data_IF_178242962149
#
_entry.id   IF_178242962149
#
_cell.length_a   1.000
_cell.length_b   1.000
_cell.length_c   1.000
_cell.angle_alpha   90.00
_cell.angle_beta   90.00
_cell.angle_gamma   90.00
#
_symmetry.space_group_name_H-M   'P 1'
#
loop_
_entity.id
_entity.type
_entity.pdbx_description
1 polymer ?
#
# COMPACT_ATOMS: atom_id res chain seq x y z
N UNK A 1 -44.29 -8.05 27.41
CA UNK A 1 -43.88 -8.15 26.09
C UNK A 1 -43.15 -6.46 25.93
N UNK A 2 -41.97 -6.45 24.94
CA UNK A 2 -41.39 -5.04 24.99
C UNK A 2 -42.03 -4.77 23.64
N UNK A 3 -42.39 -3.48 23.50
CA UNK A 3 -42.72 -3.31 22.01
C UNK A 3 -41.99 -3.19 20.97
N UNK A 4 -42.49 -3.16 19.88
CA UNK A 4 -41.26 -2.91 18.32
C UNK A 4 -40.44 -1.67 18.95
N UNK A 5 -41.34 -0.85 19.35
CA UNK A 5 -39.95 0.71 19.95
C UNK A 5 -39.22 0.51 20.41
N UNK A 6 -39.26 -0.55 21.35
CA UNK A 6 -38.60 -0.76 22.82
C UNK A 6 -37.51 -1.94 22.08
N UNK A 7 -37.91 -2.77 21.23
CA UNK A 7 -36.55 -3.72 20.27
C UNK A 7 -36.16 -3.17 18.91
N UNK A 8 -36.66 -1.85 18.91
CA UNK A 8 -35.95 -0.90 17.64
C UNK A 8 -34.83 -0.24 18.22
N UNK A 9 -35.08 0.68 19.97
CA UNK A 9 -34.20 0.92 20.55
C UNK A 9 -33.42 0.29 21.20
N UNK A 10 -33.66 -1.11 21.48
CA UNK A 10 -32.60 -2.04 21.68
C UNK A 10 -31.80 -2.42 20.59
N UNK A 11 -32.16 -2.58 19.36
CA UNK A 11 -31.86 -2.66 18.34
C UNK A 11 -30.39 -1.46 18.20
N UNK A 12 -30.96 -0.14 18.01
CA UNK A 12 -30.04 1.20 17.66
C UNK A 12 -29.41 1.40 18.66
N UNK A 13 -29.53 0.94 20.26
CA UNK A 13 -28.86 0.84 20.81
C UNK A 13 -27.33 0.07 21.35
N UNK A 14 -27.53 -1.31 20.43
CA UNK A 14 -26.84 -2.47 20.45
C UNK A 14 -25.85 -2.17 19.70
N UNK A 15 -25.55 -1.27 18.66
CA UNK A 15 -24.81 -0.99 17.71
C UNK A 15 -23.66 0.27 18.52
N UNK A 16 -23.01 -0.02 19.14
CA UNK A 16 -21.95 0.84 20.50
C UNK A 16 -20.84 1.05 18.58
N UNK A 17 -20.80 2.35 18.56
CA UNK A 17 -19.96 2.36 17.67
C UNK A 17 -18.31 1.57 17.67
N UNK A 18 -17.98 0.85 16.62
CA UNK A 18 -16.67 0.15 17.14
C UNK A 18 -15.51 1.60 16.39
N UNK A 19 -14.30 1.41 17.49
CA UNK A 19 -13.52 2.29 17.06
C UNK A 19 -12.61 1.37 16.58
N UNK A 20 -11.88 2.02 15.66
CA UNK A 20 -10.68 1.47 15.31
C UNK A 20 -9.22 2.52 15.25
N UNK A 21 -8.06 1.43 15.82
CA UNK A 21 -6.93 2.59 16.18
C UNK A 21 -5.65 1.76 15.56
N UNK A 22 -5.26 2.59 15.04
CA UNK A 22 -3.98 2.42 14.50
C UNK A 22 -2.69 2.23 15.67
N UNK A 23 -2.53 1.22 16.12
CA UNK A 23 -1.41 1.18 17.74
C UNK A 23 -0.07 1.40 16.89
N UNK A 24 0.19 0.77 15.64
CA UNK A 24 1.66 1.12 15.30
C UNK A 24 1.88 1.13 13.62
N UNK A 25 2.44 1.36 12.89
CA UNK A 25 3.16 1.10 11.70
C UNK A 25 4.92 1.14 11.41
N UNK A 26 5.16 -0.38 10.75
CA UNK A 26 6.45 -0.70 10.83
C UNK A 26 6.87 -0.89 9.43
N UNK A 27 7.83 -0.42 8.74
CA UNK A 27 8.42 -0.50 6.92
C UNK A 27 9.74 -1.24 7.37
N UNK A 28 9.86 -2.17 6.18
CA UNK A 28 10.94 -2.51 5.86
C UNK A 28 11.63 -2.35 4.05
N UNK A 29 12.71 -2.18 4.09
CA UNK A 29 13.41 -2.34 2.90
C UNK A 29 14.55 -3.42 2.66
N UNK A 30 15.11 -3.83 1.63
CA UNK A 30 16.10 -4.60 1.24
C UNK A 30 17.60 -4.42 1.30
N UNK A 31 18.17 -4.73 1.61
CA UNK A 31 19.76 -4.30 1.23
C UNK A 31 20.22 -3.36 0.37
N UNK A 32 19.99 -4.01 -0.90
CA UNK A 32 20.92 -3.28 -1.80
C UNK A 32 19.63 -1.82 -2.38
N UNK A 33 20.32 -1.04 -1.96
CA UNK A 33 20.23 0.37 -2.23
C UNK A 33 20.31 0.78 -4.03
N UNK A 34 20.10 1.34 -4.63
CA UNK A 34 19.87 1.70 -6.20
C UNK A 34 19.26 2.96 -6.43
N UNK A 35 20.62 3.69 -6.65
CA UNK A 35 20.74 5.35 -7.05
C UNK A 35 20.01 5.56 -8.32
N UNK A 36 19.65 6.77 -8.71
CA UNK A 36 19.27 7.11 -10.26
C UNK A 36 19.82 6.50 -10.71
N UNK A 37 21.67 7.02 -10.96
CA UNK A 37 22.29 6.85 -11.90
C UNK A 37 22.72 5.36 -12.35
N UNK A 38 22.52 4.98 -11.21
CA UNK A 38 22.94 3.32 -11.68
C UNK A 38 21.69 2.54 -12.27
N UNK A 39 20.40 3.03 -11.96
CA UNK A 39 19.47 2.54 -12.40
C UNK A 39 19.11 3.22 -14.03
N UNK A 40 19.62 4.04 -13.83
CA UNK A 40 19.65 4.89 -15.26
C UNK A 40 20.78 4.01 -16.11
N UNK A 41 22.13 3.77 -15.56
CA UNK A 41 23.19 2.64 -16.37
C UNK A 41 22.29 1.32 -16.58
N UNK A 42 21.45 1.04 -15.52
CA UNK A 42 21.36 -0.54 -15.86
C UNK A 42 20.09 -0.23 -17.33
N UNK A 43 19.33 0.58 -17.17
CA UNK A 43 18.34 0.90 -18.50
C UNK A 43 18.82 1.09 -19.60
N UNK A 44 19.77 1.55 -19.81
CA UNK A 44 20.79 1.60 -21.20
C UNK A 44 21.40 0.30 -21.15
N UNK A 45 22.01 -0.30 -20.21
CA UNK A 45 22.25 -1.56 -20.99
C UNK A 45 20.90 -2.25 -21.35
N UNK A 46 20.19 -2.52 -20.41
CA UNK A 46 19.11 -3.68 -20.83
C UNK A 46 18.24 -3.06 -21.57
N UNK A 47 17.61 -1.60 -22.38
CA UNK A 47 16.79 -1.11 -23.41
C UNK A 47 17.84 -0.12 -24.06
N UNK A 48 18.48 -0.88 -24.88
CA UNK A 48 19.05 0.86 -25.53
C UNK A 48 18.70 1.69 -26.34
N UNK A 49 17.30 0.30 -26.80
CA UNK A 49 16.31 1.31 -28.14
C UNK A 49 15.85 2.51 -27.28
N UNK A 50 15.56 2.73 -25.75
CA UNK A 50 15.26 3.56 -25.57
C UNK A 50 16.18 4.80 -25.09
N UNK A 51 17.55 5.14 -24.81
CA UNK A 51 18.73 5.95 -24.89
C UNK A 51 18.22 7.28 -24.53
N UNK A 52 17.56 7.66 -25.67
CA UNK A 52 16.89 8.97 -26.09
C UNK A 52 16.22 9.27 -24.91
N UNK A 53 15.01 8.57 -24.26
CA UNK A 53 14.57 8.98 -22.92
C UNK A 53 15.09 8.93 -21.83
N UNK A 54 16.57 8.98 -21.51
CA UNK A 54 17.45 8.74 -20.57
C UNK A 54 16.42 10.34 -19.72
N UNK A 55 16.26 11.41 -20.20
CA UNK A 55 15.34 12.58 -19.15
C UNK A 55 14.52 11.75 -18.51
N UNK A 56 13.42 11.13 -18.75
CA UNK A 56 12.69 10.38 -18.05
C UNK A 56 13.17 9.50 -16.51
N UNK A 57 14.21 9.13 -16.43
CA UNK A 57 15.07 8.79 -15.55
C UNK A 57 15.24 9.91 -14.81
N UNK A 58 16.07 11.08 -15.24
CA UNK A 58 15.91 12.24 -14.37
C UNK A 58 15.20 13.18 -13.92
N UNK A 59 13.52 12.87 -14.60
CA UNK A 59 12.58 13.39 -14.30
C UNK A 59 11.17 13.03 -13.14
N UNK A 60 11.85 11.20 -12.88
CA UNK A 60 10.74 10.71 -12.23
C UNK A 60 10.75 11.42 -10.18
N UNK A 61 11.82 12.37 -10.10
CA UNK A 61 11.73 12.90 -8.40
C UNK A 61 12.30 11.72 -7.57
N UNK A 62 13.17 10.50 -8.29
CA UNK A 62 13.69 9.41 -7.23
C UNK A 62 15.09 9.80 -7.64
N UNK A 63 15.50 9.95 -6.01
CA UNK A 63 16.77 9.57 -5.82
C UNK A 63 17.64 8.05 -5.54
N UNK A 64 17.15 7.53 -5.07
CA UNK A 64 17.06 6.14 -4.44
C UNK A 64 15.66 5.26 -3.99
N UNK A 65 16.08 4.15 -4.67
CA UNK A 65 15.13 2.63 -4.46
C UNK A 65 15.80 1.69 -3.69
N UNK A 66 15.26 0.41 -3.51
CA UNK A 66 16.14 -0.32 -2.96
C UNK A 66 15.36 -1.84 -3.81
N UNK A 67 16.25 -2.77 -3.86
CA UNK A 67 16.03 -4.10 -4.35
C UNK A 67 16.53 -5.24 -3.54
N UNK A 68 15.73 -6.31 -3.64
CA UNK A 68 16.17 -7.52 -2.87
C UNK A 68 17.32 -8.21 -4.12
N UNK A 69 17.45 -8.25 -5.24
CA UNK A 69 18.77 -8.81 -5.52
C UNK A 69 19.51 -7.75 -5.82
N UNK A 70 20.99 -8.04 -6.50
CA UNK A 70 22.00 -6.85 -7.17
C UNK A 70 21.36 -6.15 -8.16
N UNK A 71 22.21 -5.70 -8.88
CA UNK A 71 22.11 -4.91 -9.85
C UNK A 71 22.55 -6.53 -11.10
N UNK A 72 23.70 -6.69 -10.75
CA UNK A 72 24.17 -8.30 -12.04
C UNK A 72 22.68 -8.98 -12.06
N UNK A 73 21.90 -9.55 -11.57
CA UNK A 73 20.76 -10.24 -11.28
C UNK A 73 19.71 -9.86 -12.26
N UNK A 74 19.40 -8.28 -12.14
CA UNK A 74 18.70 -7.61 -13.36
C UNK A 74 18.85 -7.17 -14.84
N UNK A 75 20.12 -7.63 -14.91
CA UNK A 75 21.28 -8.01 -16.19
C UNK A 75 20.70 -9.25 -17.11
N UNK A 76 19.97 -10.26 -16.64
CA UNK A 76 19.69 -11.37 -16.86
C UNK A 76 18.74 -12.00 -16.91
N UNK A 77 18.24 -13.01 -18.13
CA UNK A 77 16.93 -13.51 -17.77
C UNK A 77 17.15 -14.55 -16.61
N UNK A 78 15.16 -14.58 -16.30
CA UNK A 78 15.09 -15.27 -15.33
C UNK A 78 13.83 -16.14 -15.55
N UNK A 79 13.68 -17.74 -14.92
CA UNK A 79 12.18 -18.11 -15.44
C UNK A 79 10.96 -17.63 -14.28
N UNK A 80 10.03 -18.16 -14.61
CA UNK A 80 9.33 -17.98 -13.77
C UNK A 80 9.55 -18.98 -11.98
N UNK A 81 9.80 -19.91 -12.08
CA UNK A 81 10.36 -20.35 -11.03
C UNK A 81 11.04 -19.91 -10.10
N UNK A 82 12.56 -19.37 -10.84
CA UNK A 82 14.19 -18.79 -10.26
C UNK A 82 13.35 -17.38 -9.24
N UNK A 83 12.15 -16.31 -10.13
CA UNK A 83 11.42 -15.21 -9.35
C UNK A 83 10.67 -15.75 -8.40
N UNK A 84 10.07 -16.51 -8.16
CA UNK A 84 8.87 -17.10 -7.23
C UNK A 84 9.53 -18.00 -6.35
N UNK A 85 10.54 -18.31 -6.16
CA UNK A 85 11.74 -18.67 -5.68
C UNK A 85 12.46 -17.66 -4.55
N UNK A 86 12.85 -16.69 -5.07
CA UNK A 86 13.52 -15.48 -4.39
C UNK A 86 12.43 -14.47 -4.14
N UNK A 87 11.35 -14.34 -5.05
CA UNK A 87 10.09 -13.56 -4.42
C UNK A 87 9.50 -14.29 -2.76
N UNK A 88 9.41 -15.57 -2.42
CA UNK A 88 8.75 -15.95 -1.38
C UNK A 88 10.53 -16.30 -0.36
N UNK A 89 11.26 -16.65 -0.57
CA UNK A 89 12.34 -16.30 0.39
C UNK A 89 12.44 -14.79 0.89
N UNK A 90 12.23 -13.96 -0.04
CA UNK A 90 12.70 -12.41 0.24
C UNK A 90 11.63 -11.76 0.70
N UNK A 91 10.24 -12.22 0.57
CA UNK A 91 9.33 -11.60 1.14
C UNK A 91 8.92 -12.15 2.53
N UNK A 92 9.30 -13.25 3.21
CA UNK A 92 9.32 -13.71 3.71
C UNK A 92 9.76 -13.44 5.03
N UNK A 93 11.36 -12.79 4.81
CA UNK A 93 12.62 -12.08 5.62
C UNK A 93 12.26 -10.51 5.97
N UNK A 94 11.28 -9.85 4.80
CA UNK A 94 10.99 -8.14 4.94
C UNK A 94 9.67 -8.58 6.31
N UNK A 95 8.53 -9.40 5.56
CA UNK A 95 7.70 -9.78 6.04
C UNK A 95 7.55 -10.24 7.94
N UNK A 96 8.59 -11.11 8.34
CA UNK A 96 9.02 -11.29 9.85
C UNK A 96 9.20 -10.16 10.00
N UNK A 97 10.80 -9.50 9.65
CA UNK A 97 10.96 -7.98 10.37
C UNK A 97 9.61 -7.02 10.49
N UNK A 98 8.88 -6.69 9.65
CA UNK A 98 7.85 -5.64 9.65
C UNK A 98 7.07 -6.46 10.97
N UNK A 99 6.55 -7.21 10.89
CA UNK A 99 5.21 -8.49 11.76
C UNK A 99 5.88 -7.90 13.35
N UNK A 100 7.20 -8.42 13.44
CA UNK A 100 7.68 -8.56 14.95
C UNK A 100 8.17 -6.82 15.48
N UNK A 101 8.23 -6.00 14.41
CA UNK A 101 8.51 -4.64 15.04
C UNK A 101 7.25 -3.59 15.65
N UNK A 102 5.98 -3.86 13.92
CA UNK A 102 5.08 -3.62 14.70
C UNK A 102 3.88 -3.85 15.67
N UNK A 103 4.12 -5.38 15.88
CA UNK A 103 3.62 -5.95 17.33
C UNK A 103 4.44 -5.52 18.53
N UNK A 104 5.81 -5.87 18.41
CA UNK A 104 6.28 -4.94 19.45
C UNK A 104 6.16 -3.34 19.83
N UNK A 105 6.14 -2.68 19.01
CA UNK A 105 6.11 -1.11 18.76
C UNK A 105 4.59 -1.00 19.26
N UNK A 106 2.93 -1.86 19.29
CA UNK A 106 1.86 -1.78 19.49
C UNK A 106 1.98 -2.48 21.41
N UNK A 107 3.38 -2.87 21.48
CA UNK A 107 3.14 -3.44 22.72
C UNK A 107 2.72 -4.76 23.11
N UNK A 108 2.46 -4.91 22.35
CA UNK A 108 2.08 -6.94 21.87
C UNK A 108 2.53 -7.77 21.70
N UNK A 109 2.54 -9.12 22.21
CA UNK A 109 3.21 -10.34 21.49
C UNK A 109 2.65 -11.04 20.41
N UNK A 110 2.93 -11.68 19.56
CA UNK A 110 2.48 -12.38 18.47
C UNK A 110 1.08 -13.20 18.76
N UNK A 111 1.28 -13.70 19.87
CA UNK A 111 0.21 -14.61 20.40
C UNK A 111 -0.92 -13.70 20.63
N UNK A 112 -0.73 -12.27 20.43
CA UNK A 112 -1.84 -11.45 20.86
C UNK A 112 -2.64 -11.06 19.58
N UNK A 113 -2.13 -11.41 18.51
CA UNK A 113 -2.82 -11.32 17.25
C UNK A 113 -3.77 -12.21 17.25
N UNK A 114 -5.11 -11.42 16.92
CA UNK A 114 -6.54 -12.21 16.15
C UNK A 114 -6.78 -12.56 14.66
N UNK A 115 -6.10 -11.87 13.76
CA UNK A 115 -6.29 -11.54 12.63
C UNK A 115 -5.13 -11.40 12.15
N UNK A 116 -4.81 -12.23 10.92
CA UNK A 116 -3.59 -11.29 9.66
C UNK A 116 -3.88 -11.62 8.23
N UNK A 117 -4.12 -10.45 8.52
CA UNK A 117 -4.47 -9.71 6.63
C UNK A 117 -3.12 -9.46 5.53
N UNK A 118 -3.11 -10.10 4.61
CA UNK A 118 -1.91 -10.20 3.69
C UNK A 118 -2.17 -9.71 2.13
N UNK A 119 -1.27 -9.07 1.94
CA UNK A 119 -1.48 -8.16 0.34
C UNK A 119 -0.19 -8.22 0.06
N UNK A 120 -0.08 -8.78 -1.47
CA UNK A 120 0.68 -8.85 -1.91
C UNK A 120 0.21 -8.57 -3.83
N UNK A 121 1.38 -8.44 -5.01
CA UNK A 121 0.87 -8.39 -6.21
C UNK A 121 2.05 -8.53 -6.92
N UNK A 122 3.16 -8.92 -6.45
CA UNK A 122 4.48 -9.18 -6.90
C UNK A 122 4.98 -10.18 -7.58
N UNK A 123 4.36 -11.58 -6.65
CA UNK A 123 4.36 -12.91 -6.28
C UNK A 123 3.12 -13.78 -6.00
N UNK A 124 3.30 -15.33 -6.05
CA UNK A 124 2.35 -15.87 -5.73
C UNK A 124 3.41 -16.96 -4.19
N UNK A 125 2.48 -17.33 -3.28
CA UNK A 125 2.67 -18.17 -2.94
C UNK A 125 1.78 -19.54 -1.97
N UNK A 126 1.88 -20.59 -2.38
CA UNK A 126 0.80 -21.59 -1.79
C UNK A 126 1.85 -22.54 -1.26
N UNK A 127 1.41 -22.53 0.25
CA UNK A 127 0.52 -22.02 0.92
C UNK A 127 0.94 -20.66 0.85
N UNK A 128 -0.23 -19.68 1.34
CA UNK A 128 0.13 -18.16 1.70
C UNK A 128 1.07 -17.30 2.43
N UNK A 129 1.33 -16.62 2.23
CA UNK A 129 2.91 -15.68 2.99
C UNK A 129 2.27 -16.04 4.59
N UNK A 130 0.76 -15.67 5.20
CA UNK A 130 1.12 -15.41 6.53
C UNK A 130 1.29 -17.12 6.96
N UNK A 131 0.32 -18.05 6.00
CA UNK A 131 0.22 -18.99 6.79
C UNK A 131 2.06 -19.88 6.79
N UNK A 132 3.09 -19.33 5.58
CA UNK A 132 4.57 -19.36 6.20
C UNK A 132 4.88 -19.00 7.45
N UNK A 133 4.42 -17.62 7.61
CA UNK A 133 4.71 -16.89 8.97
C UNK A 133 4.39 -17.36 9.55
N UNK A 134 3.46 -17.83 10.01
CA UNK A 134 3.35 -19.00 11.32
C UNK A 134 3.62 -19.72 11.13
N UNK A 135 4.75 -20.61 10.88
CA UNK A 135 5.63 -21.89 10.59
C UNK A 135 6.76 -21.48 11.39
N UNK A 136 7.55 -19.95 10.67
CA UNK A 136 8.52 -19.44 11.93
C UNK A 136 8.20 -18.39 13.07
N UNK A 137 7.09 -17.83 13.10
CA UNK A 137 6.61 -16.54 14.06
C UNK A 137 5.24 -17.63 14.74
N UNK A 138 5.78 -17.28 16.53
CA UNK A 138 5.12 -17.52 17.50
C UNK A 138 3.13 -17.01 17.69
N UNK A 139 2.93 -16.90 16.42
CA UNK A 139 1.65 -17.13 16.39
C UNK A 139 0.50 -18.09 16.97
N UNK A 140 -0.47 -17.93 17.43
CA UNK A 140 -1.88 -18.69 18.05
C UNK A 140 -2.15 -19.65 16.69
N UNK A 141 -2.37 -20.60 16.86
CA UNK A 141 -2.78 -21.65 15.70
C UNK A 141 -4.57 -21.02 15.04
N UNK A 142 -4.99 -20.62 16.23
CA UNK A 142 -6.49 -20.22 15.78
C UNK A 142 -6.40 -18.75 14.81
N UNK A 143 -5.61 -18.06 14.65
CA UNK A 143 -5.62 -16.94 14.09
C UNK A 143 -6.04 -16.96 12.49
N UNK A 144 -7.21 -16.24 12.53
CA UNK A 144 -7.82 -15.53 11.20
C UNK A 144 -7.19 -15.39 10.38
N UNK A 145 -7.22 -15.67 9.17
CA UNK A 145 -6.04 -15.16 8.48
C UNK A 145 -6.98 -15.19 6.34
N UNK A 146 -6.55 -13.85 6.31
CA UNK A 146 -7.19 -12.85 5.02
C UNK A 146 -5.88 -12.61 4.03
N UNK A 147 -5.76 -13.40 3.22
CA UNK A 147 -4.53 -13.12 2.06
C UNK A 147 -5.32 -12.63 1.10
N UNK A 148 -4.51 -11.24 -0.11
CA UNK A 148 -5.27 -10.40 -0.75
C UNK A 148 -4.15 -10.30 -1.81
N UNK A 149 -5.05 -10.63 -2.99
CA UNK A 149 -4.26 -10.32 -4.69
C UNK A 149 -4.84 -9.73 -5.38
N UNK A 150 -4.36 -8.76 -5.98
CA UNK A 150 -4.58 -8.43 -7.25
C UNK A 150 -5.53 -7.06 -7.32
N UNK A 151 -4.91 -5.92 -5.58
CA UNK A 151 -5.29 -4.94 -5.50
C UNK A 151 -4.50 -3.82 -6.12
N UNK A 152 -3.24 -4.51 -6.46
CA UNK A 152 -2.15 -3.52 -6.80
C UNK A 152 -1.29 -2.19 -5.86
N UNK A 153 -1.21 -1.49 -6.00
CA UNK A 153 -0.67 0.20 -5.73
C UNK A 153 -1.53 0.13 -4.56
N UNK A 154 -3.30 -0.33 -4.90
CA UNK A 154 -4.11 0.20 -4.04
C UNK A 154 -4.55 -0.60 -3.13
N UNK A 155 -3.57 -1.68 -2.85
CA UNK A 155 -3.18 -3.01 -1.83
C UNK A 155 -3.04 -2.33 -0.70
N UNK A 156 -2.14 -1.50 -0.34
CA UNK A 156 -2.13 -0.86 1.23
C UNK A 156 -3.06 -0.38 1.92
N UNK A 157 -4.14 0.35 1.27
CA UNK A 157 -4.67 1.39 1.83
C UNK A 157 -6.02 0.58 1.24
N UNK A 158 -6.33 -0.15 0.68
CA UNK A 158 -7.34 -1.22 0.31
C UNK A 158 -7.45 -2.47 1.14
N UNK A 159 -6.52 -3.01 1.32
CA UNK A 159 -6.12 -4.25 2.81
C UNK A 159 -6.07 -3.45 3.57
N UNK A 160 -5.61 -2.61 4.06
CA UNK A 160 -5.99 -1.68 5.43
C UNK A 160 -7.24 -1.55 5.41
N UNK A 161 -7.88 -1.05 4.64
CA UNK A 161 -9.72 -1.15 4.59
C UNK A 161 -10.37 -2.52 5.12
N UNK A 162 -9.51 -3.30 4.40
CA UNK A 162 -10.03 -4.76 4.58
C UNK A 162 -10.33 -5.12 5.93
N UNK A 163 -8.66 -4.74 6.52
CA UNK A 163 -7.73 -5.56 8.32
C UNK A 163 -9.27 -4.24 8.54
N UNK A 164 -9.05 -3.31 8.80
CA UNK A 164 -10.09 -2.38 9.59
C UNK A 164 -11.56 -2.77 9.36
N UNK A 165 -11.97 -3.50 8.71
CA UNK A 165 -13.12 -3.85 8.60
C UNK A 165 -13.74 -4.80 9.52
N UNK A 166 -12.18 -5.71 9.61
CA UNK A 166 -12.07 -7.18 10.22
C UNK A 166 -12.37 -6.86 11.52
N UNK A 167 -11.43 -5.84 11.75
CA UNK A 167 -11.59 -5.47 13.59
C UNK A 167 -12.97 -4.58 13.78
N UNK A 168 -13.65 -4.23 13.19
CA UNK A 168 -14.79 -3.68 13.34
C UNK A 168 -16.03 -5.04 13.81
N UNK A 169 -15.28 -5.95 12.89
CA UNK A 169 -16.51 -6.75 12.72
C UNK A 169 -16.67 -7.94 14.47
N UNK A 170 -15.12 -7.95 14.74
CA UNK A 170 -14.45 -7.76 16.30
C UNK A 170 -14.29 -7.38 16.97
N UNK A 171 -15.09 -6.67 17.69
CA UNK A 171 -14.81 -5.77 18.70
C UNK A 171 -13.96 -6.38 19.82
N UNK A 172 -12.56 -5.73 20.65
CA UNK A 172 -11.42 -5.65 21.42
C UNK A 172 -10.41 -6.95 20.01
N UNK A 173 -10.41 -7.11 19.38
CA UNK A 173 -9.27 -7.55 18.63
C UNK A 173 -8.32 -6.77 18.09
N UNK A 174 -7.30 -7.86 17.99
CA UNK A 174 -5.76 -7.22 17.21
C UNK A 174 -5.97 -7.45 15.84
N UNK A 175 -5.68 -6.43 15.01
CA UNK A 175 -5.50 -7.03 13.55
C UNK A 175 -4.36 -6.43 13.05
N UNK A 176 -3.32 -7.69 12.34
CA UNK A 176 -2.25 -7.54 11.77
C UNK A 176 -2.47 -7.19 10.27
N UNK A 177 -2.09 -6.30 9.86
CA UNK A 177 -1.92 -6.25 8.29
C UNK A 177 -0.70 -6.06 7.64
N UNK A 178 -0.25 -6.56 6.85
CA UNK A 178 0.71 -6.88 6.44
C UNK A 178 0.90 -6.62 4.73
N UNK A 179 1.88 -5.71 3.89
CA UNK A 179 1.78 -5.62 2.93
C UNK A 179 3.31 -5.98 2.43
N UNK A 180 3.86 -6.41 1.07
CA UNK A 180 5.08 -6.73 0.40
C UNK A 180 5.05 -6.50 -0.75
N UNK A 181 5.71 -5.71 -1.63
CA UNK A 181 5.82 -5.91 -2.71
C UNK A 181 7.48 -5.88 -2.94
N UNK A 182 7.87 -6.99 -4.01
CA UNK A 182 9.54 -7.48 -4.43
C UNK A 182 9.34 -6.40 -6.45
N UNK A 183 8.55 -5.33 -6.41
CA UNK A 183 8.99 -5.06 -8.05
C UNK A 183 10.06 -5.32 -8.81
N UNK A 184 11.06 -4.99 -8.37
CA UNK A 184 12.03 -5.58 -8.96
C UNK A 184 12.34 -6.91 -9.44
N UNK A 185 11.22 -7.74 -8.88
CA UNK A 185 11.41 -9.22 -9.22
C UNK A 185 10.88 -9.26 -10.48
N UNK A 186 9.66 -8.17 -10.66
CA UNK A 186 8.70 -7.79 -11.85
C UNK A 186 9.82 -7.96 -13.64
N UNK A 187 10.61 -6.77 -13.86
CA UNK A 187 11.43 -6.64 -13.93
C UNK A 187 12.15 -7.77 -15.27
N UNK A 188 12.03 -7.33 -16.89
CA UNK A 188 11.70 -8.36 -17.50
C UNK A 188 12.83 -7.95 -18.21
N UNK A 189 14.03 -8.25 -18.92
CA UNK A 189 15.24 -8.31 -19.81
C UNK A 189 15.29 -7.95 -20.99
N UNK A 190 14.17 -9.25 -21.29
CA UNK A 190 13.54 -9.43 -22.71
C UNK A 190 12.12 -8.71 -23.16
N UNK A 191 11.62 -7.79 -22.32
CA UNK A 191 10.20 -7.12 -22.61
C UNK A 191 11.06 -5.89 -23.25
N UNK A 192 10.83 -5.65 -24.64
CA UNK A 192 11.14 -4.64 -25.27
C UNK A 192 10.60 -3.47 -25.04
N UNK A 193 9.19 -3.77 -24.13
CA UNK A 193 8.35 -2.32 -24.27
C UNK A 193 8.36 -0.64 -23.40
N UNK A 194 7.93 -0.15 -23.80
CA UNK A 194 8.01 0.75 -22.90
C UNK A 194 7.22 1.11 -21.82
N UNK A 195 6.64 0.43 -21.24
CA UNK A 195 5.92 0.24 -20.17
C UNK A 195 6.95 -0.59 -19.06
N UNK A 196 7.51 -1.00 -19.34
CA UNK A 196 8.90 -2.28 -18.96
C UNK A 196 10.16 -1.15 -18.99
N UNK A 197 10.32 -0.31 -19.44
CA UNK A 197 11.61 0.86 -19.29
C UNK A 197 11.15 1.90 -18.62
N UNK A 198 9.73 2.21 -18.41
CA UNK A 198 9.11 3.56 -17.60
C UNK A 198 9.41 2.95 -15.89
N UNK A 199 8.53 1.20 -15.83
CA UNK A 199 8.73 0.85 -14.86
C UNK A 199 9.78 0.87 -13.63
N UNK A 200 10.64 0.54 -14.89
CA UNK A 200 11.99 0.35 -14.55
C UNK A 200 13.04 1.18 -14.10
N UNK A 201 12.21 2.75 -14.33
CA UNK A 201 12.69 3.80 -13.59
C UNK A 201 12.20 4.38 -12.46
N UNK A 202 10.94 3.69 -11.98
CA UNK A 202 9.85 4.17 -10.99
C UNK A 202 10.25 3.11 -9.96
N UNK A 203 10.36 1.49 -10.09
CA UNK A 203 9.60 0.63 -9.20
C UNK A 203 10.57 0.51 -8.09
N UNK A 204 10.39 -0.17 -7.24
CA UNK A 204 11.52 -0.79 -6.03
C UNK A 204 10.60 -1.76 -5.00
N UNK A 205 11.57 -2.03 -3.96
CA UNK A 205 11.38 -3.44 -3.62
C UNK A 205 10.67 -2.58 -1.83
N UNK A 206 10.12 -3.40 -1.07
CA UNK A 206 9.80 -3.04 -0.01
C UNK A 206 8.47 -3.79 0.69
N UNK A 207 8.04 -4.07 2.53
CA UNK A 207 7.39 -4.04 2.90
C UNK A 207 6.71 -3.03 4.20
N UNK A 208 5.58 -3.16 4.47
CA UNK A 208 5.13 -2.70 5.60
C UNK A 208 3.96 -3.23 6.56
N UNK A 209 3.70 -2.84 8.04
CA UNK A 209 3.23 -3.20 8.44
C UNK A 209 1.83 -2.35 9.00
N UNK A 210 0.72 -2.69 9.80
CA UNK A 210 0.10 -2.00 10.67
C UNK A 210 -0.79 -3.00 11.37
N UNK A 211 -0.58 -2.60 13.20
CA UNK A 211 -1.44 -3.54 13.90
C UNK A 211 -2.82 -2.03 13.88
N UNK A 212 -3.80 -2.90 13.78
CA UNK A 212 -4.79 -1.80 14.66
C UNK A 212 -5.36 -3.14 15.50
N UNK A 213 -6.11 -2.19 16.27
CA UNK A 213 -6.72 -2.04 18.21
C UNK A 213 -7.99 -1.60 17.65
N UNK A 214 -8.86 -2.41 18.20
CA UNK A 214 -10.34 -1.97 18.09
C UNK A 214 -11.55 -2.23 19.40
N UNK A 215 -12.10 -1.80 19.86
CA UNK A 215 -12.77 -1.43 21.09
C UNK A 215 -14.53 -0.97 20.79
N UNK A 216 -15.00 -1.66 21.57
CA UNK A 216 -16.67 -0.96 21.72
C UNK A 216 -16.33 0.04 22.31
N UNK A 217 -17.54 1.18 22.23
CA UNK A 217 -17.73 2.56 22.72
C UNK A 217 -16.50 3.66 22.23
N UNK A 218 -16.64 5.01 23.05
CA UNK A 218 -15.98 6.49 22.72
C UNK A 218 -14.52 6.35 23.05
N UNK A 219 -14.66 5.16 24.15
CA UNK A 219 -13.18 5.16 24.87
C UNK A 219 -11.81 5.02 23.86
N UNK A 220 -10.54 5.04 24.26
CA UNK A 220 -9.67 4.42 23.73
C UNK A 220 -9.28 3.30 25.04
N UNK A 221 -8.55 2.64 24.08
CA UNK A 221 -7.93 1.08 24.71
C UNK A 221 -6.60 1.38 25.65
N UNK A 222 -6.07 0.76 26.54
CA UNK A 222 -5.08 1.11 27.05
C UNK A 222 -4.06 0.71 25.74
N UNK A 223 -2.64 1.43 25.63
CA UNK A 223 -1.57 1.29 25.21
C UNK A 223 -1.31 2.11 24.08
N UNK A 224 -0.20 2.16 22.90
CA UNK A 224 -0.38 3.11 22.35
C UNK A 224 -1.25 3.26 21.09
N UNK A 225 -1.44 4.54 20.90
CA UNK A 225 -2.29 4.56 19.42
C UNK A 225 -1.73 5.80 18.62
N UNK A 226 -1.46 5.57 17.90
CA UNK A 226 -1.40 6.61 16.29
C UNK A 226 -2.01 7.18 15.84
N UNK A 227 -3.07 6.80 15.59
CA UNK A 227 -4.27 7.44 14.78
C UNK A 227 -5.22 6.67 14.66
N UNK A 228 -6.49 7.17 14.56
CA UNK A 228 -7.62 6.50 14.81
C UNK A 228 -8.06 6.18 12.89
N UNK A 229 -8.74 5.12 12.78
CA UNK A 229 -9.45 5.39 11.73
C UNK A 229 -10.81 6.04 11.54
N UNK A 230 -11.36 6.82 10.53
CA UNK A 230 -12.43 7.00 10.31
C UNK A 230 -13.62 6.83 8.93
N UNK A 231 -13.65 7.26 7.98
CA UNK A 231 -14.65 6.56 7.17
C UNK A 231 -13.23 5.98 6.47
N UNK A 232 -14.19 5.05 5.17
CA UNK A 232 -13.65 4.06 4.61
C UNK A 232 -14.21 4.21 2.71
N UNK A 233 -13.61 4.41 2.06
CA UNK A 233 -14.40 4.70 0.64
C UNK A 233 -13.92 3.47 -0.45
N UNK A 234 -14.11 3.13 -1.13
CA UNK A 234 -13.66 2.36 -2.64
C UNK A 234 -14.37 3.08 -3.60
N UNK A 235 -14.03 2.99 -4.97
CA UNK A 235 -14.62 3.20 -6.19
C UNK A 235 -13.49 2.72 -6.86
N UNK A 236 -14.45 2.33 -7.92
CA UNK A 236 -14.11 1.38 -9.21
C UNK A 236 -14.33 2.37 -10.68
N UNK A 237 -13.98 1.91 -11.42
CA UNK A 237 -14.08 2.64 -13.31
C UNK A 237 -14.42 1.33 -13.64
N UNK A 238 -15.44 1.36 -14.29
CA UNK A 238 -15.54 0.28 -15.58
C UNK A 238 -15.13 0.38 -16.96
N UNK A 239 -14.46 -0.49 -17.11
CA UNK A 239 -13.68 -0.37 -18.73
C UNK A 239 -12.58 0.05 -18.62
N UNK A 240 -11.93 0.30 -17.94
CA UNK A 240 -10.67 0.51 -17.32
C UNK A 240 -9.81 -0.21 -17.52
N UNK A 241 -9.40 -1.45 -17.34
CA UNK A 241 -8.84 -2.67 -16.97
C UNK A 241 -7.38 -2.43 -17.94
N UNK A 242 -7.25 -1.77 -18.83
CA UNK A 242 -6.54 -1.50 -19.78
C UNK A 242 -5.29 -0.44 -19.13
N UNK A 243 -5.81 0.34 -17.86
CA UNK A 243 -4.87 1.32 -17.73
C UNK A 243 -3.64 1.26 -16.67
N UNK A 244 -3.63 -0.27 -15.78
CA UNK A 244 -2.50 -0.82 -15.16
C UNK A 244 -2.85 -1.83 -14.56
N UNK A 245 -1.97 -2.63 -14.68
CA UNK A 245 -1.92 -4.16 -14.09
C UNK A 245 -1.05 -5.36 -14.26
N UNK A 246 -0.62 -6.31 -14.94
CA UNK A 246 -0.07 -7.53 -14.73
C UNK A 246 -0.68 -8.47 -16.15
N UNK A 247 -0.26 -8.63 -17.38
CA UNK A 247 -0.39 -9.29 -18.24
C UNK A 247 0.59 -10.62 -17.75
N UNK A 248 0.07 -11.64 -17.51
CA UNK A 248 0.87 -12.85 -17.07
C UNK A 248 1.42 -13.99 -18.66
N UNK A 249 2.83 -13.78 -18.13
CA UNK A 249 3.25 -14.17 -19.23
C UNK A 249 4.43 -15.32 -19.18
N UNK A 250 4.99 -16.26 -19.83
CA UNK A 250 5.43 -17.54 -19.48
C UNK A 250 6.76 -17.58 -18.38
N UNK A 251 7.83 -16.24 -18.33
CA UNK A 251 8.51 -15.70 -17.52
C UNK A 251 8.08 -14.96 -16.37
N UNK A 252 7.20 -14.72 -15.94
CA UNK A 252 6.85 -13.39 -14.94
C UNK A 252 5.67 -12.80 -15.67
N UNK A 253 5.72 -11.65 -14.44
CA UNK A 253 4.55 -10.52 -15.07
C UNK A 253 4.98 -9.44 -15.81
N UNK A 254 3.95 -9.36 -16.85
CA UNK A 254 4.22 -8.45 -18.01
C UNK A 254 3.73 -6.73 -17.49
N UNK A 255 4.23 -5.61 -17.48
CA UNK A 255 3.46 -4.80 -16.76
C UNK A 255 2.62 -3.90 -17.98
N UNK A 256 1.35 -4.15 -17.39
CA UNK A 256 0.11 -2.75 -17.91
C UNK A 256 0.40 -1.59 -17.25
N UNK A 257 0.90 -0.92 -18.40
CA UNK A 257 0.74 0.72 -17.64
C UNK A 257 0.49 1.56 -18.64
N UNK A 258 -0.48 2.68 -18.39
CA UNK A 258 -1.38 3.32 -19.68
C UNK A 258 -0.79 4.76 -19.90
N UNK A 259 -0.25 5.22 -20.32
CA UNK A 259 -0.12 6.99 -20.53
C UNK A 259 -0.74 7.57 -19.81
N UNK A 260 -2.26 7.32 -20.48
CA UNK A 260 -3.53 8.02 -20.14
C UNK A 260 -4.65 7.96 -18.82
N UNK A 261 -3.39 7.23 -17.87
CA UNK A 261 -3.25 7.31 -15.67
C UNK A 261 -3.68 8.66 -15.55
N UNK A 262 -2.43 9.37 -15.69
CA UNK A 262 -2.57 10.66 -15.66
C UNK A 262 -3.91 11.56 -15.80
N UNK A 263 -4.10 11.83 -17.42
CA UNK A 263 -5.36 12.41 -17.87
C UNK A 263 -6.68 11.84 -17.37
N UNK A 264 -6.52 10.38 -16.92
CA UNK A 264 -7.74 9.79 -16.47
C UNK A 264 -7.85 9.67 -15.02
N UNK A 265 -6.86 10.70 -14.27
CA UNK A 265 -7.14 10.86 -12.77
C UNK A 265 -7.55 12.20 -12.85
N UNK A 266 -6.63 13.05 -13.97
CA UNK A 266 -7.15 14.61 -13.79
C UNK A 266 -8.53 14.73 -14.07
N UNK A 267 -9.26 14.22 -14.91
CA UNK A 267 -10.55 14.23 -15.67
C UNK A 267 -11.47 13.54 -14.34
N UNK A 268 -11.12 12.34 -13.73
CA UNK A 268 -12.08 11.66 -12.86
C UNK A 268 -12.24 11.11 -11.74
N UNK A 269 -10.61 12.04 -11.04
CA UNK A 269 -10.67 11.66 -9.73
C UNK A 269 -11.36 12.53 -8.68
N UNK A 270 -12.54 13.59 -9.21
CA UNK A 270 -13.51 14.16 -8.42
C UNK A 270 -14.94 12.90 -8.37
N UNK A 271 -15.06 12.28 -9.51
CA UNK A 271 -16.20 10.77 -9.27
C UNK A 271 -16.04 10.37 -8.13
N UNK A 272 -15.29 10.12 -7.65
CA UNK A 272 -14.35 9.17 -6.89
C UNK A 272 -14.45 9.79 -5.29
N UNK A 273 -14.00 10.93 -5.31
CA UNK A 273 -13.48 11.14 -4.13
C UNK A 273 -15.01 12.21 -3.41
N UNK A 274 -14.87 13.30 -4.12
CA UNK A 274 -16.36 14.16 -3.73
C UNK A 274 -17.34 13.18 -3.60
N UNK A 275 -17.73 12.21 -3.72
CA UNK A 275 -19.04 11.34 -3.26
C UNK A 275 -18.70 10.82 -2.14
N UNK A 276 -17.46 10.30 -1.80
CA UNK A 276 -17.20 9.69 -0.69
C UNK A 276 -16.92 11.15 0.30
N UNK A 277 -16.40 11.83 0.35
CA UNK A 277 -16.69 12.99 0.91
C UNK A 277 -17.96 13.48 1.58
N UNK A 278 -18.91 13.50 0.84
CA UNK A 278 -20.19 13.90 1.67
C UNK A 278 -20.69 12.80 1.82
N UNK A 279 -20.77 11.84 1.96
CA UNK A 279 -20.61 10.50 2.43
C UNK A 279 -20.82 10.81 3.60
N UNK A 280 -19.35 11.14 3.76
CA UNK A 280 -18.90 11.38 5.51
C UNK A 280 -19.07 12.91 6.43
N UNK A 281 -19.61 12.94 5.21
CA UNK A 281 -19.95 15.20 6.09
C UNK A 281 -18.74 15.92 6.23
N UNK A 282 -17.84 15.70 4.78
CA UNK A 282 -16.52 16.44 4.61
C UNK A 282 -16.08 16.66 3.60
N UNK A 283 -15.27 17.72 3.25
CA UNK A 283 -15.01 18.58 2.49
C UNK A 283 -13.52 18.39 2.16
N UNK A 284 -12.54 19.11 0.72
CA UNK A 284 -11.19 19.10 1.24
C UNK A 284 -11.04 19.79 1.94
N UNK A 285 -11.55 20.97 2.42
CA UNK A 285 -10.59 21.27 3.53
C UNK A 285 -11.03 21.92 4.96
N UNK A 286 -11.69 20.29 5.70
CA UNK A 286 -11.35 19.60 6.58
C UNK A 286 -10.29 18.24 6.77
N UNK A 287 -9.53 18.54 5.63
CA UNK A 287 -7.87 18.37 5.63
C UNK A 287 -6.65 19.19 6.13
N UNK A 288 -6.17 18.81 7.20
CA UNK A 288 -4.53 19.04 7.62
C UNK A 288 -3.50 18.66 6.44
N UNK A 289 -3.55 17.47 5.54
CA UNK A 289 -3.06 16.69 4.63
C UNK A 289 -3.48 15.80 3.60
N UNK A 290 -2.77 15.26 3.09
CA UNK A 290 -3.14 14.13 2.13
C UNK A 290 -1.99 13.07 1.92
N UNK A 291 -2.36 11.85 2.03
CA UNK A 291 -1.72 10.70 2.24
C UNK A 291 -1.12 9.93 1.01
N UNK A 292 -0.65 10.24 -0.10
CA UNK A 292 -1.54 9.83 -1.37
C UNK A 292 -0.52 8.81 -1.75
N UNK A 293 -0.33 7.56 -2.30
CA UNK A 293 0.63 6.80 -3.04
C UNK A 293 1.22 7.52 -4.25
N UNK A 294 2.39 7.66 -4.07
CA UNK A 294 3.10 8.38 -4.94
C UNK A 294 3.56 7.03 -6.14
N UNK A 295 2.85 6.95 -7.23
CA UNK A 295 2.74 6.04 -8.42
C UNK A 295 4.04 6.69 -9.05
N UNK A 296 4.72 7.93 -8.96
CA UNK A 296 5.77 8.61 -9.49
C UNK A 296 5.04 10.28 -9.70
N UNK A 297 6.28 11.09 -9.82
CA UNK A 297 5.77 12.42 -9.85
C UNK A 297 4.78 12.71 -10.37
N UNK A 298 4.57 12.57 -12.00
CA UNK A 298 3.18 12.82 -12.69
C UNK A 298 1.88 12.91 -11.89
N UNK A 299 2.15 11.40 -10.98
CA UNK A 299 0.66 11.33 -10.61
C UNK A 299 0.26 12.32 -9.47
N UNK A 300 1.75 12.78 -8.55
CA UNK A 300 1.45 13.53 -8.04
C UNK A 300 1.22 14.72 -7.98
N UNK A 301 1.43 15.46 -9.22
CA UNK A 301 1.68 16.83 -10.01
C UNK A 301 0.07 16.56 -10.18
N UNK A 302 -0.06 15.65 -11.06
CA UNK A 302 -1.82 15.50 -11.33
C UNK A 302 -3.08 15.45 -10.47
N UNK A 303 -2.41 15.10 -8.97
CA UNK A 303 -3.22 15.12 -7.51
C UNK A 303 -3.68 16.59 -7.38
N UNK A 304 -2.14 17.18 -7.06
CA UNK A 304 -2.02 18.63 -6.92
C UNK A 304 -3.28 19.34 -7.51
N UNK A 305 -3.05 19.34 -9.14
CA UNK A 305 -3.75 20.22 -10.02
C UNK A 305 -5.35 19.87 -10.03
N UNK A 306 -5.54 18.30 -9.67
CA UNK A 306 -6.85 18.06 -9.92
C UNK A 306 -7.72 18.12 -8.86
N UNK A 307 -6.92 18.63 -7.62
CA UNK A 307 -7.76 18.84 -6.10
C UNK A 307 -7.44 20.00 -5.40
N UNK A 308 -6.49 21.22 -6.18
CA UNK A 308 -5.92 22.41 -6.11
C UNK A 308 -5.36 21.97 -4.37
N UNK A 309 -4.48 20.98 -4.40
CA UNK A 309 -3.77 21.02 -3.23
C UNK A 309 -2.03 21.72 -3.49
N UNK A 310 -1.80 21.99 -2.44
CA UNK A 310 0.16 22.72 -2.05
C UNK A 310 0.81 21.51 -2.27
N UNK A 311 2.05 21.80 -2.81
CA UNK A 311 3.39 20.75 -2.18
C UNK A 311 3.56 20.00 -0.62
N UNK A 312 3.09 21.20 0.45
CA UNK A 312 3.38 21.07 1.82
C UNK A 312 2.22 20.19 2.17
N UNK A 313 0.78 19.98 1.70
CA UNK A 313 -0.57 19.18 2.06
C UNK A 313 -0.10 17.31 1.75
N UNK A 314 0.55 17.29 0.78
CA UNK A 314 1.22 16.11 0.15
C UNK A 314 2.74 15.83 0.48
N UNK A 315 3.14 16.59 1.12
CA UNK A 315 5.02 17.01 1.68
C UNK A 315 5.61 15.33 1.59
N UNK A 316 4.69 14.81 2.75
CA UNK A 316 5.18 13.27 2.83
C UNK A 316 5.27 12.30 1.82
N UNK A 317 4.03 12.31 0.39
CA UNK A 317 4.39 11.38 -0.48
C UNK A 317 5.34 11.93 -1.45
N UNK A 318 5.41 12.93 -1.54
CA UNK A 318 7.04 13.04 -2.33
C UNK A 318 8.29 12.52 -1.76
N UNK A 319 8.40 13.23 -0.33
CA UNK A 319 9.51 12.63 0.25
C UNK A 319 9.42 11.29 0.40
N UNK A 320 8.89 10.29 0.39
CA UNK A 320 8.56 9.43 0.05
C UNK A 320 9.35 8.44 -1.20
N UNK A 321 8.13 9.03 -2.11
CA UNK A 321 8.42 8.99 -3.55
C UNK A 321 10.86 9.66 -3.65
N UNK A 322 10.79 10.33 -3.39
CA UNK A 322 12.37 10.65 -3.66
C UNK A 322 13.14 9.76 -2.88
N UNK A 323 12.79 8.52 -1.44
CA UNK A 323 13.85 8.55 -1.25
C UNK A 323 13.72 6.66 -1.15
N UNK A 324 12.68 6.29 -1.53
CA UNK A 324 12.11 4.86 -1.90
C UNK A 324 11.61 4.78 -3.34
N UNK A 325 11.33 5.50 -4.26
CA UNK A 325 10.47 5.22 -5.25
C UNK A 325 9.16 4.99 -4.96
N UNK A 326 8.92 3.98 -5.84
CA UNK A 326 7.48 3.14 -6.02
C UNK A 326 7.26 2.00 -5.34
N UNK A 327 7.24 1.30 -4.22
CA UNK A 327 7.15 0.11 -3.73
C UNK A 327 5.55 -0.48 -4.32
N UNK A 328 5.06 -0.01 -5.22
CA UNK A 328 3.51 -0.85 -4.91
C UNK A 328 2.72 -0.50 -3.73
N UNK A 329 2.18 -1.28 -3.60
CA UNK A 329 1.14 -1.52 -2.43
C UNK A 329 2.02 -0.91 -0.70
N UNK A 330 3.36 -1.32 -0.43
CA UNK A 330 3.82 -0.69 0.58
C UNK A 330 3.92 0.84 0.46
N UNK A 331 4.19 1.16 -0.54
CA UNK A 331 4.40 2.68 -0.35
C UNK A 331 3.29 3.78 0.22
N UNK A 332 2.09 3.52 0.26
CA UNK A 332 0.97 4.28 0.91
C UNK A 332 1.43 4.24 2.13
N UNK A 333 1.88 3.42 3.17
CA UNK A 333 2.15 2.99 3.99
C UNK A 333 3.08 3.54 4.58
N UNK A 334 4.45 3.62 3.76
CA UNK A 334 6.07 4.62 4.15
C UNK A 334 5.36 5.91 4.24
N UNK A 335 4.27 6.44 3.26
CA UNK A 335 3.95 7.98 3.79
C UNK A 335 3.18 8.42 4.72
N UNK A 336 2.48 7.26 5.19
CA UNK A 336 1.93 7.25 6.76
C UNK A 336 2.78 6.86 7.80
N UNK A 337 3.56 5.96 7.96
CA UNK A 337 4.83 6.10 8.68
C UNK A 337 5.67 7.69 9.10
N UNK A 338 6.05 8.09 7.58
CA UNK A 338 6.85 9.45 7.59
C UNK A 338 6.00 10.46 7.90
N UNK A 339 4.34 10.44 8.32
CA UNK A 339 3.96 11.50 9.01
C UNK A 339 3.77 11.41 10.45
N UNK A 340 3.35 9.83 10.53
CA UNK A 340 3.59 9.98 12.26
C UNK A 340 5.01 10.31 13.11
N UNK A 341 6.08 9.85 11.88
CA UNK A 341 7.36 10.14 12.70
C UNK A 341 7.67 11.73 12.84
N UNK A 342 6.66 12.59 11.79
CA UNK A 342 7.16 13.91 12.00
C UNK A 342 6.15 14.51 13.01
N UNK A 343 5.49 13.66 13.48
CA UNK A 343 4.51 14.23 14.54
C UNK A 343 3.44 14.84 14.36
N UNK A 344 3.21 14.36 12.89
CA UNK A 344 1.76 14.96 12.06
C UNK A 344 0.27 14.93 12.88
N UNK A 345 -0.32 15.81 13.17
CA UNK A 345 -1.38 16.15 13.83
C UNK A 345 -2.93 16.45 12.98
N UNK A 346 -4.21 16.13 13.45
CA UNK A 346 -5.27 16.37 12.79
C UNK A 346 -6.23 15.19 11.64
N UNK A 347 -6.66 15.93 10.82
CA UNK A 347 -6.86 14.96 9.82
C UNK A 347 -6.55 14.97 8.74
N UNK A 348 -6.29 13.49 8.15
CA UNK A 348 -5.75 13.11 7.16
C UNK A 348 -6.53 12.61 5.83
N UNK A 349 -6.70 12.37 4.65
CA UNK A 349 -6.68 11.23 3.68
C UNK A 349 -5.82 10.67 3.48
N UNK A 350 -5.93 9.38 3.49
CA UNK A 350 -4.80 8.21 3.39
C UNK A 350 -5.75 7.72 1.79
N UNK A 351 -4.59 7.87 0.73
CA UNK A 351 -5.33 7.66 0.02
C UNK A 351 -4.21 6.85 -1.42
N UNK A 352 -4.90 5.56 -2.57
CA UNK A 352 -4.30 5.31 -3.23
C UNK A 352 -5.18 4.84 -4.23
N UNK A 353 -4.53 4.50 -5.53
CA UNK A 353 -4.79 3.51 -6.87
C UNK A 353 -4.67 2.48 -7.04
N UNK A 354 -5.17 1.82 -7.67
CA UNK A 354 -4.83 0.56 -7.76
C UNK A 354 -5.24 -0.10 -9.45
N UNK A 355 -5.32 -1.37 -10.09
CA UNK A 355 -5.48 -2.16 -10.86
C UNK A 355 -7.10 -1.96 -11.07
N UNK A 356 -7.60 -2.10 -12.51
CA UNK A 356 -9.23 -2.26 -12.37
C UNK A 356 -10.20 -0.89 -13.33
N UNK A 357 -9.93 0.18 -13.35
CA UNK A 357 -8.85 0.86 -12.01
C UNK A 357 -9.77 1.48 -11.25
N UNK A 358 -9.07 1.54 -9.46
CA UNK A 358 -9.62 1.60 -8.84
C UNK A 358 -9.38 2.38 -7.47
N UNK A 359 -9.97 3.55 -6.99
CA UNK A 359 -9.23 4.37 -5.84
C UNK A 359 -10.00 3.37 -4.59
N UNK A 360 -8.98 3.80 -3.90
CA UNK A 360 -9.26 3.71 -1.82
C UNK A 360 -9.04 4.79 -1.49
N UNK A 361 -10.30 5.24 -0.16
CA UNK A 361 -9.88 6.30 0.82
C UNK A 361 -9.79 5.62 1.95
N UNK A 362 -8.80 6.12 2.88
CA UNK A 362 -9.46 6.66 4.74
C UNK A 362 -9.03 7.74 4.90
N UNK A 363 -10.51 8.16 5.78
CA UNK A 363 -9.94 9.39 6.80
C UNK A 363 -9.15 8.53 8.17
N UNK A 364 -8.10 9.62 8.52
CA UNK A 364 -7.58 9.30 9.61
C UNK A 364 -7.04 10.45 10.45
N UNK A 365 -7.53 10.36 11.81
CA UNK A 365 -6.81 11.03 12.55
C UNK A 365 -5.80 11.11 13.49
N UNK A 366 -4.62 11.32 13.44
CA UNK A 366 -3.40 11.35 13.79
C UNK A 366 -3.25 12.06 14.95
#
# INVERSE_FOLDING_TARGET
MPTEADLLAASRAATASVVVEIASVATAVPEHVLDQAEATWRAQKVYPQFARLEALYKNTGIDTRYSVEPVPWHLTTHTWEERTETYQRNALVLLEQVAEQAVAEAGLALRDIDVIVTNTITGLAIPSLEARLMNSLAFRPDVERLPIFGLGCGGGVGGLARATRMAQARPGSNVLFLTVDLCSLCMRVNDPSLAMFVSAALFGDGAASVVLRSHAGAGSREGPSRARVGAIGEYFWSGTEHIMGWDIKNDGFGVVLSPELPTLMRERLGEALFPFLAKAGLSLQDFDGFLLHPGGSKVLDTAEDALGLSRDQIRYSWQVLKHYGNMSSATALFVLKAALADGARGRYLLAAFGPGFSAYFIVLEL
#
